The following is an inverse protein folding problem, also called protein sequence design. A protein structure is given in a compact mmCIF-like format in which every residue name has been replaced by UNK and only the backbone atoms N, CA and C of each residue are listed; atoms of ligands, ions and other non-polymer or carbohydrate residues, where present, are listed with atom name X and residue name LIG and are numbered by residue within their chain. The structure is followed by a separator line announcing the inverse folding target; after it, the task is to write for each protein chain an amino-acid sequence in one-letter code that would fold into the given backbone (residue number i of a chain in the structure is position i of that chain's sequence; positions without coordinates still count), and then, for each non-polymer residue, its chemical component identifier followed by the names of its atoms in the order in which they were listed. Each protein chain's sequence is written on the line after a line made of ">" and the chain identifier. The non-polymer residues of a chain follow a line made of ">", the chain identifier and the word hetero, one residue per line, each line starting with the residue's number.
data_IF_366651316058
#
_entry.id   IF_366651316058
#
_cell.length_a   1.000
_cell.length_b   1.000
_cell.length_c   1.000
_cell.angle_alpha   90.00
_cell.angle_beta   90.00
_cell.angle_gamma   90.00
#
_symmetry.space_group_name_H-M   'P 1'
#
loop_
_entity.id
_entity.type
_entity.pdbx_description
1 polymer ?
#
# COMPACT_ATOMS: atom_id res chain seq x y z
N UNK A 1 -18.02 7.27 0.87
CA UNK A 1 -17.23 7.59 0.04
C UNK A 1 -15.72 7.65 0.63
N UNK A 2 -15.21 7.16 -0.46
CA UNK A 2 -13.48 6.93 0.04
C UNK A 2 -13.11 8.35 -0.87
N UNK A 3 -12.10 8.93 -0.08
CA UNK A 3 -11.46 10.35 -0.45
C UNK A 3 -10.29 9.89 -0.21
N UNK A 4 -9.41 9.90 -1.20
CA UNK A 4 -8.00 9.44 -1.01
C UNK A 4 -7.44 11.01 -0.78
N UNK A 5 -7.74 12.12 -0.56
CA UNK A 5 -7.23 12.99 -0.32
C UNK A 5 -7.30 13.13 0.92
N UNK A 6 -6.77 13.81 1.83
CA UNK A 6 -7.23 14.42 3.46
C UNK A 6 -8.09 15.55 3.33
N UNK A 7 -8.99 15.39 3.93
CA UNK A 7 -10.14 16.53 4.45
C UNK A 7 -9.62 17.36 5.34
N UNK A 8 -9.99 18.32 5.78
CA UNK A 8 -9.95 19.47 6.90
C UNK A 8 -10.13 18.95 8.00
N UNK A 9 -10.28 17.82 8.29
CA UNK A 9 -10.49 17.16 9.63
C UNK A 9 -9.30 16.53 10.22
N UNK A 10 -7.99 16.08 9.07
CA UNK A 10 -6.99 15.88 9.02
C UNK A 10 -5.74 16.41 9.66
N UNK A 11 -5.23 15.17 10.59
CA UNK A 11 -4.30 16.37 10.92
C UNK A 11 -3.00 16.61 10.39
N UNK A 12 -2.15 17.58 10.30
CA UNK A 12 -1.07 18.33 9.76
C UNK A 12 0.50 17.10 9.08
N UNK A 13 0.26 16.02 10.48
CA UNK A 13 1.36 15.22 10.39
C UNK A 13 1.05 14.24 9.60
N UNK A 14 -0.98 13.38 9.16
CA UNK A 14 -1.25 12.54 8.31
C UNK A 14 -0.97 13.33 6.85
N UNK A 15 -1.47 14.43 6.74
CA UNK A 15 -1.17 15.15 5.05
C UNK A 15 0.31 14.59 5.02
N UNK A 16 1.30 15.53 5.68
CA UNK A 16 2.91 15.39 5.54
C UNK A 16 2.96 13.87 4.96
N UNK A 17 2.83 12.74 5.66
CA UNK A 17 2.84 11.41 5.86
C UNK A 17 2.04 11.32 3.87
N UNK A 18 0.89 11.66 3.75
CA UNK A 18 0.32 11.23 2.48
C UNK A 18 1.44 11.62 1.76
N UNK A 19 1.79 13.21 1.76
CA UNK A 19 2.78 13.85 0.30
C UNK A 19 3.78 12.88 0.52
N UNK A 20 4.39 12.59 1.39
CA UNK A 20 5.60 12.07 1.46
C UNK A 20 5.36 10.39 0.59
N UNK A 21 4.28 9.81 1.01
CA UNK A 21 3.54 8.21 0.12
C UNK A 21 3.45 8.83 -1.32
N UNK A 22 3.24 9.57 -1.66
CA UNK A 22 3.24 10.22 -3.23
C UNK A 22 4.17 10.18 -3.64
N UNK A 23 5.09 11.41 -2.88
CA UNK A 23 6.26 11.34 -3.60
C UNK A 23 7.69 9.96 -3.62
N UNK A 24 7.51 9.18 -2.79
CA UNK A 24 8.06 8.25 -2.81
C UNK A 24 7.55 7.36 -3.84
N UNK A 25 6.21 7.38 -4.54
CA UNK A 25 5.66 6.39 -5.36
C UNK A 25 5.44 6.78 -6.33
N UNK A 26 5.31 7.70 -6.63
CA UNK A 26 5.60 8.81 -7.93
C UNK A 26 6.41 7.93 -9.07
N UNK A 27 5.59 7.34 -10.29
CA UNK A 27 5.91 7.00 -11.14
C UNK A 27 7.16 5.75 -10.94
N UNK A 28 6.47 4.98 -9.70
CA UNK A 28 7.17 3.71 -9.06
C UNK A 28 5.78 2.42 -9.79
N UNK A 29 6.22 1.46 -10.42
CA UNK A 29 5.26 0.52 -10.86
C UNK A 29 5.49 -0.87 -10.10
N UNK A 30 4.47 -1.72 -9.74
CA UNK A 30 4.94 -2.78 -8.80
C UNK A 30 4.62 -3.67 -10.15
N UNK A 31 5.39 -4.64 -10.37
CA UNK A 31 5.73 -5.83 -11.48
C UNK A 31 5.09 -7.31 -11.54
N UNK A 32 3.90 -7.33 -11.88
CA UNK A 32 4.00 -8.73 -11.74
C UNK A 32 3.70 -9.32 -13.17
N UNK A 33 2.50 -10.16 -13.77
CA UNK A 33 2.85 -10.32 -14.97
C UNK A 33 2.51 -9.02 -15.69
N UNK A 34 1.44 -7.84 -15.22
CA UNK A 34 1.92 -6.39 -15.72
C UNK A 34 2.21 -5.88 -15.05
N UNK A 35 1.88 -4.30 -15.35
CA UNK A 35 2.67 -3.27 -14.23
C UNK A 35 1.81 -2.43 -14.08
N UNK A 36 1.72 -2.09 -12.66
CA UNK A 36 0.47 -1.31 -11.98
C UNK A 36 1.18 -0.27 -11.28
N UNK A 37 0.94 1.05 -11.52
CA UNK A 37 1.25 2.53 -10.58
C UNK A 37 0.91 1.72 -8.94
N UNK A 38 1.32 2.22 -8.20
CA UNK A 38 1.15 2.27 -7.09
C UNK A 38 0.58 3.77 -6.61
N UNK A 39 -0.45 3.67 -5.84
CA UNK A 39 -1.39 4.75 -5.25
C UNK A 39 -1.18 4.70 -3.85
N UNK A 40 -1.58 6.24 -3.34
CA UNK A 40 -2.04 6.31 -2.05
C UNK A 40 -2.89 6.25 -1.42
N UNK A 41 -3.03 5.32 -0.38
CA UNK A 41 -5.14 5.13 0.41
C UNK A 41 -4.87 5.83 1.50
N UNK A 42 -6.23 6.63 1.79
CA UNK A 42 -6.31 7.17 3.17
C UNK A 42 -7.75 7.00 3.53
N UNK A 43 -7.80 6.63 4.81
CA UNK A 43 -9.46 6.50 4.99
C UNK A 43 -9.37 7.16 6.66
N UNK A 44 -9.31 8.55 6.74
CA UNK A 44 -9.32 9.08 8.04
C UNK A 44 -11.10 8.59 8.88
N UNK A 45 -11.57 7.23 9.02
CA UNK A 45 -12.61 7.50 10.24
C UNK A 45 -11.84 5.96 10.75
N UNK A 46 -11.83 6.29 12.39
CA UNK A 46 -11.19 5.81 12.84
C UNK A 46 -11.93 4.58 13.68
N UNK A 47 -13.24 4.21 13.41
CA UNK A 47 -13.89 2.73 13.59
C UNK A 47 -13.15 1.84 13.12
N UNK A 48 -13.51 0.69 13.94
CA UNK A 48 -12.70 -0.95 13.29
C UNK A 48 -12.53 -1.26 11.77
N UNK A 49 -11.13 -0.85 11.67
CA UNK A 49 -10.96 -2.02 10.22
C UNK A 49 -10.58 -2.97 10.02
N UNK A 50 -11.31 -3.94 9.20
CA UNK A 50 -10.67 -4.86 9.39
C UNK A 50 -10.63 -5.83 7.44
N UNK A 51 -10.35 -6.73 7.02
CA UNK A 51 -11.20 -6.98 5.99
C UNK A 51 -12.22 -6.83 5.36
N UNK A 52 -13.41 -6.76 5.81
CA UNK A 52 -14.68 -6.74 6.16
C UNK A 52 -14.84 -5.29 5.58
N UNK A 53 -14.56 -4.09 5.82
CA UNK A 53 -14.43 -2.93 6.01
C UNK A 53 -13.87 -2.79 4.51
N UNK A 54 -12.72 -3.33 3.95
CA UNK A 54 -11.94 -2.84 2.67
C UNK A 54 -13.37 -3.65 2.00
N UNK A 55 -13.91 -4.44 2.37
CA UNK A 55 -14.61 -5.36 0.59
C UNK A 55 -15.94 -4.27 0.71
N UNK A 56 -16.57 -3.55 1.55
CA UNK A 56 -17.40 -3.06 1.91
C UNK A 56 -17.13 -1.85 1.03
N UNK A 57 -16.25 -0.85 1.30
CA UNK A 57 -15.84 0.50 0.95
C UNK A 57 -15.44 0.54 -0.41
N UNK A 58 -15.20 -0.85 -1.60
CA UNK A 58 -14.86 -0.76 -3.22
C UNK A 58 -15.64 -1.77 -3.60
N UNK A 59 -16.87 -2.12 -2.83
CA UNK A 59 -17.99 -3.30 -3.77
C UNK A 59 -17.51 -4.37 -4.13
N UNK A 60 -16.20 -4.81 -3.27
CA UNK A 60 -16.53 -5.93 -3.58
C UNK A 60 -17.41 -7.49 -3.38
N UNK A 61 -17.56 -8.68 -3.85
CA UNK A 61 -18.62 -9.85 -3.56
C UNK A 61 -17.49 -10.25 -2.50
N UNK A 62 -19.18 -10.39 -1.69
CA UNK A 62 -18.44 -11.71 -0.51
C UNK A 62 -17.56 -12.87 -0.34
N UNK A 63 -17.90 -13.26 -1.44
CA UNK A 63 -17.27 -14.36 -2.03
C UNK A 63 -15.61 -13.96 -2.46
N UNK A 64 -15.33 -13.06 -2.30
CA UNK A 64 -14.17 -12.27 -2.99
C UNK A 64 -12.85 -13.00 -1.93
N UNK A 65 -11.99 -13.89 -2.53
CA UNK A 65 -10.86 -14.42 -1.76
C UNK A 65 -9.78 -13.21 -0.85
N UNK A 66 -9.83 -13.42 0.02
CA UNK A 66 -9.09 -12.47 0.86
C UNK A 66 -7.59 -13.27 1.45
N UNK A 67 -6.55 -12.74 1.19
CA UNK A 67 -5.35 -13.02 1.58
C UNK A 67 -4.53 -12.20 2.31
N UNK A 68 -3.92 -12.43 3.71
CA UNK A 68 -3.90 -11.46 4.41
C UNK A 68 -2.21 -12.03 4.41
N UNK A 69 -0.87 -10.80 4.08
CA UNK A 69 0.22 -11.59 4.18
C UNK A 69 0.71 -10.16 4.58
N UNK A 70 2.29 -10.49 5.63
CA UNK A 70 2.82 -10.09 6.69
C UNK A 70 3.71 -8.78 5.23
N UNK A 71 3.76 -7.67 6.31
CA UNK A 71 4.27 -6.38 5.25
C UNK A 71 5.43 -6.39 5.29
N UNK A 72 6.80 -6.88 5.68
CA UNK A 72 8.27 -7.10 5.33
C UNK A 72 8.29 -8.21 4.03
N UNK A 73 7.67 -9.55 4.33
CA UNK A 73 7.23 -10.24 3.53
C UNK A 73 7.00 -9.81 2.01
N UNK A 74 5.95 -9.05 1.95
CA UNK A 74 5.26 -8.70 0.63
C UNK A 74 6.68 -7.92 -0.12
N UNK A 75 7.38 -7.29 0.27
CA UNK A 75 8.40 -6.14 0.12
C UNK A 75 9.62 -7.55 -0.49
N UNK A 76 9.77 -7.88 0.32
CA UNK A 76 11.16 -8.99 0.46
C UNK A 76 11.55 -8.92 -0.72
N UNK A 77 11.09 -9.46 -2.10
CA UNK A 77 12.24 -9.13 -3.42
C UNK A 77 12.17 -8.02 -4.30
N UNK A 78 11.04 -7.08 -3.84
CA UNK A 78 11.06 -5.49 -4.18
C UNK A 78 12.20 -4.91 -3.55
N UNK A 79 12.79 -5.27 -2.50
CA UNK A 79 14.19 -4.45 -1.54
C UNK A 79 15.24 -5.01 -1.49
N UNK A 80 15.54 -6.21 -2.17
CA UNK A 80 16.82 -6.92 -2.25
C UNK A 80 17.78 -6.64 -3.30
N UNK A 81 18.33 -6.36 -3.56
CA UNK A 81 19.26 -5.96 -4.92
C UNK A 81 20.21 -6.93 -5.21
N UNK A 82 20.26 -7.58 -6.20
CA UNK A 82 20.89 -8.84 -6.93
C UNK A 82 22.32 -8.39 -7.83
N UNK A 83 22.94 -8.79 -7.69
CA UNK A 83 24.16 -8.49 -8.60
C UNK A 83 23.98 -8.58 -10.08
N UNK A 84 23.09 -9.22 -10.54
CA UNK A 84 22.46 -9.21 -12.14
C UNK A 84 21.33 -7.74 -12.53
N UNK A 85 21.18 -6.58 -11.05
CA UNK A 85 20.64 -5.74 -11.72
C UNK A 85 21.15 -4.57 -11.82
N UNK A 86 20.50 -3.58 -13.53
CA UNK A 86 21.47 -2.88 -13.72
C UNK A 86 21.07 -2.03 -12.79
N UNK A 87 21.42 -0.54 -12.97
CA UNK A 87 21.70 1.05 -12.38
C UNK A 87 20.01 1.27 -12.18
N UNK A 88 19.13 0.97 -12.87
CA UNK A 88 17.84 1.42 -12.73
C UNK A 88 17.13 0.45 -12.12
N UNK A 89 17.36 -0.62 -11.81
CA UNK A 89 16.93 -1.81 -11.28
C UNK A 89 17.41 -1.55 -9.65
N UNK A 90 18.46 -1.08 -9.64
CA UNK A 90 19.16 -0.87 -8.27
C UNK A 90 18.43 0.71 -7.83
N UNK A 91 18.23 1.44 -8.54
CA UNK A 91 17.67 2.67 -7.99
C UNK A 91 16.07 2.30 -7.54
N UNK A 92 15.22 1.50 -8.67
CA UNK A 92 14.28 1.24 -7.95
C UNK A 92 14.28 0.44 -6.35
N UNK A 93 15.11 -0.68 -6.46
CA UNK A 93 15.37 -1.15 -5.31
C UNK A 93 15.71 -0.39 -4.31
N UNK A 94 16.65 0.93 -3.96
CA UNK A 94 16.20 1.98 -3.91
C UNK A 94 15.04 2.79 -2.86
N UNK A 95 14.73 2.54 -3.92
CA UNK A 95 13.22 3.37 -3.81
C UNK A 95 11.78 2.28 -3.04
N UNK A 96 11.81 1.22 -3.24
CA UNK A 96 10.98 0.46 -2.50
C UNK A 96 12.03 0.40 -1.05
N UNK A 97 12.99 -0.05 -1.00
CA UNK A 97 13.52 0.40 0.73
C UNK A 97 12.80 1.33 1.12
N UNK A 98 13.05 2.87 0.71
CA UNK A 98 12.82 3.96 1.31
C UNK A 98 11.07 3.84 1.46
N UNK A 99 10.18 3.61 0.75
CA UNK A 99 9.00 3.08 0.96
C UNK A 99 8.72 2.57 2.21
N UNK A 100 9.16 1.16 2.37
CA UNK A 100 9.29 0.33 3.51
C UNK A 100 9.72 1.06 4.65
N UNK A 101 10.79 1.86 4.70
CA UNK A 101 10.95 2.12 6.05
C UNK A 101 10.34 3.54 6.30
N UNK A 102 9.66 4.22 5.38
CA UNK A 102 8.38 5.52 5.34
C UNK A 102 7.37 4.78 5.99
N UNK A 103 6.32 3.50 5.58
CA UNK A 103 5.93 2.85 6.15
C UNK A 103 5.64 2.71 7.59
N UNK A 104 6.91 1.98 7.47
CA UNK A 104 7.15 0.91 8.82
C UNK A 104 7.57 2.20 10.26
N UNK A 105 8.06 3.03 9.82
CA UNK A 105 8.21 4.31 10.83
C UNK A 105 7.06 5.17 11.31
N UNK A 106 6.22 5.17 10.17
CA UNK A 106 4.75 6.03 10.67
C UNK A 106 3.73 5.39 10.94
N UNK A 107 3.74 4.37 10.71
CA UNK A 107 2.19 3.10 10.73
C UNK A 107 2.15 2.38 11.46
N UNK A 108 1.49 1.68 12.10
CA UNK A 108 1.55 0.77 12.62
C UNK A 108 0.52 -0.60 12.65
N UNK A 109 0.39 -1.18 13.35
CA UNK A 109 -0.35 -2.53 12.62
C UNK A 109 -0.90 -2.78 10.89
N UNK A 110 0.46 -2.68 10.69
CA UNK A 110 0.63 -2.88 8.94
C UNK A 110 0.59 -4.25 8.58
N UNK A 111 -0.15 -3.87 7.86
CA UNK A 111 -0.92 -5.63 7.18
C UNK A 111 -1.01 -5.02 5.63
N UNK A 112 -0.71 -6.42 4.60
CA UNK A 112 -0.62 -6.33 3.42
C UNK A 112 -1.93 -7.15 3.07
N UNK A 113 -3.11 -6.41 2.40
CA UNK A 113 -4.59 -7.28 1.83
C UNK A 113 -4.75 -7.72 0.38
N UNK A 114 -4.99 -9.03 0.39
CA UNK A 114 -4.38 -9.52 -1.40
C UNK A 114 -5.84 -9.79 -1.66
N UNK A 115 -6.56 -9.00 -2.31
CA UNK A 115 -8.14 -9.53 -2.87
C UNK A 115 -8.42 -9.62 -3.86
N UNK A 116 -8.83 -11.03 -4.30
CA UNK A 116 -9.21 -11.55 -6.00
C UNK A 116 -8.39 -12.75 -5.87
N UNK A 117 -8.45 -13.51 -6.96
CA UNK A 117 -7.65 -14.40 -7.79
C UNK A 117 -6.72 -14.65 -8.99
N UNK A 118 -6.98 -14.17 -9.59
CA UNK A 118 -6.67 -13.67 -10.89
C UNK A 118 -6.10 -12.30 -10.85
N UNK A 119 -6.91 -10.99 -11.12
CA UNK A 119 -6.67 -10.11 -11.39
C UNK A 119 -6.81 -9.68 -9.24
N UNK A 120 -5.63 -9.08 -8.51
CA UNK A 120 -5.21 -8.65 -7.05
C UNK A 120 -5.20 -7.60 -6.79
N UNK A 121 -6.07 -6.83 -6.15
CA UNK A 121 -5.84 -6.09 -5.47
C UNK A 121 -5.12 -5.87 -4.64
N UNK A 122 -4.21 -5.09 -4.36
CA UNK A 122 -3.36 -5.39 -2.76
C UNK A 122 -3.19 -3.29 -2.15
N UNK A 123 -3.64 -4.19 -0.99
CA UNK A 123 -3.78 -3.06 -0.39
C UNK A 123 -2.65 -3.57 0.77
N UNK A 124 -1.69 -1.96 1.11
CA UNK A 124 -0.43 -2.26 1.94
C UNK A 124 -0.91 -1.33 2.99
N UNK A 125 -1.53 -1.55 4.35
CA UNK A 125 -1.91 -0.13 4.99
C UNK A 125 -2.06 -0.63 6.69
N UNK A 126 -1.64 0.30 7.04
CA UNK A 126 -1.63 0.51 8.22
C UNK A 126 -2.12 1.71 9.40
N UNK A 127 -1.92 1.54 10.30
CA UNK A 127 -2.77 2.87 11.43
C UNK A 127 -1.83 4.13 11.47
N UNK A 128 -2.40 5.70 11.32
CA UNK A 128 -1.46 6.34 11.65
C UNK A 128 -1.16 6.93 13.45
N UNK A 129 -0.85 7.94 13.76
CA UNK A 129 -0.79 8.23 14.60
C UNK A 129 -1.99 8.70 15.07
N UNK A 130 -2.84 8.91 14.27
CA UNK A 130 -4.30 9.78 14.10
C UNK A 130 -5.39 8.49 14.42
N UNK A 131 -5.05 7.58 14.17
CA UNK A 131 -5.74 6.20 13.53
C UNK A 131 -6.44 6.17 13.04
N UNK A 132 -6.06 7.34 11.80
CA UNK A 132 -6.88 6.82 10.38
C UNK A 132 -5.83 5.66 9.85
N UNK A 133 -6.56 5.37 8.86
CA UNK A 133 -5.83 3.81 7.53
C UNK A 133 -5.06 4.91 6.81
N UNK A 134 -4.00 4.45 6.15
CA UNK A 134 -3.15 4.87 5.20
C UNK A 134 -1.94 4.13 4.84
N UNK A 135 -1.69 3.82 3.74
CA UNK A 135 -1.03 3.34 2.92
C UNK A 135 -0.71 3.56 0.96
N UNK A 136 -0.36 2.26 0.61
CA UNK A 136 -0.47 2.38 -0.63
C UNK A 136 -1.42 1.20 -1.26
N UNK A 137 -2.08 1.39 -2.74
CA UNK A 137 -2.71 0.18 -3.29
C UNK A 137 -2.37 0.06 -4.40
N UNK A 138 -2.11 -0.85 -4.90
CA UNK A 138 -1.61 -1.65 -6.57
C UNK A 138 -2.56 -2.60 -6.79
N UNK A 139 -2.02 -3.27 -8.04
CA UNK A 139 -2.98 -4.70 -8.73
C UNK A 139 -1.68 -5.52 -9.16
N UNK A 140 -1.97 -6.82 -8.74
CA UNK A 140 -1.29 -7.99 -9.21
C UNK A 140 -1.79 -8.56 -10.27
N UNK A 141 -1.48 -9.43 -11.36
CA UNK A 141 -2.19 -9.94 -11.92
C UNK A 141 -1.40 -11.72 -12.18
N UNK A 142 -2.04 -12.68 -11.57
CA UNK A 142 -1.52 -13.85 -11.36
C UNK A 142 -2.54 -14.90 -12.47
N UNK A 143 -1.99 -15.43 -13.60
CA UNK A 143 -2.84 -16.87 -14.24
C UNK A 143 -2.07 -18.23 -13.85
#
# INVERSE_FOLDING_TARGET
>A
MIDNTPDSSSSVVDRELITQLELASKDLFWCSETEYPLEVFYWNKTDSFDENVLLQIHDYPVETKIVIQEFRSFFDSATKSESWHNEAEKLEVKRYQAIVDLIAKNLTNIRVYLLGDVEIDVYILGKTEHQAIAGLTTKIVRT
#
